data_IF_029589753185
#
_entry.id   IF_029589753185
#
_cell.length_a   1.000
_cell.length_b   1.000
_cell.length_c   1.000
_cell.angle_alpha   90.00
_cell.angle_beta   90.00
_cell.angle_gamma   90.00
#
_symmetry.space_group_name_H-M   'P 1'
#
loop_
_entity.id
_entity.type
_entity.pdbx_description
1 polymer ?
#
# COMPACT_ATOMS: atom_id res chain seq x y z
N UNK A 1 30.53 -0.23 -39.22
CA UNK A 1 31.95 0.14 -39.86
C UNK A 1 32.94 -0.85 -39.12
N UNK A 2 33.77 -1.40 -40.25
CA UNK A 2 34.62 -2.18 -39.52
C UNK A 2 35.89 -1.01 -40.28
N UNK A 3 36.82 -1.25 -39.13
CA UNK A 3 38.07 -0.22 -38.98
C UNK A 3 39.74 -1.61 -39.43
N UNK A 4 40.08 -2.00 -40.48
CA UNK A 4 41.20 -2.49 -40.11
C UNK A 4 42.54 -1.66 -39.87
N UNK A 5 43.39 -2.20 -38.96
CA UNK A 5 44.69 -1.76 -38.73
C UNK A 5 45.39 -2.61 -39.52
N UNK A 6 46.36 -1.72 -40.36
CA UNK A 6 47.16 -2.78 -40.89
C UNK A 6 48.70 -2.35 -40.98
N UNK A 7 49.60 -2.83 -40.18
CA UNK A 7 51.07 -2.31 -39.95
C UNK A 7 51.69 -2.67 -41.41
N UNK A 8 52.78 -1.76 -41.62
CA UNK A 8 53.46 -1.67 -42.94
C UNK A 8 54.70 -1.16 -42.73
N UNK A 9 55.03 -0.96 -41.92
CA UNK A 9 56.98 -1.17 -41.36
C UNK A 9 56.57 -0.64 -39.91
N UNK A 10 58.07 -0.62 -39.57
CA UNK A 10 58.53 0.15 -37.94
C UNK A 10 57.62 1.40 -37.84
N UNK A 11 58.05 2.44 -38.93
CA UNK A 11 57.82 3.71 -38.67
C UNK A 11 56.17 4.39 -39.03
N UNK A 12 55.50 3.61 -39.61
CA UNK A 12 53.93 3.97 -40.00
C UNK A 12 52.46 3.54 -39.84
N UNK A 13 51.72 3.54 -39.30
CA UNK A 13 50.83 2.84 -39.59
C UNK A 13 49.85 3.44 -40.41
N UNK A 14 49.07 2.42 -41.25
CA UNK A 14 47.74 3.19 -41.70
C UNK A 14 46.49 2.64 -41.40
N UNK A 15 45.86 3.49 -40.51
CA UNK A 15 44.42 3.42 -40.37
C UNK A 15 43.55 3.16 -41.71
N UNK A 16 42.71 2.06 -42.08
CA UNK A 16 42.17 2.39 -43.43
C UNK A 16 40.40 2.20 -42.66
N UNK A 17 39.56 3.05 -43.17
CA UNK A 17 38.01 3.11 -42.67
C UNK A 17 37.40 3.04 -43.48
N UNK A 18 36.87 2.04 -44.04
CA UNK A 18 35.71 1.85 -45.22
C UNK A 18 34.35 2.04 -44.67
N UNK A 19 33.85 3.00 -45.27
CA UNK A 19 32.13 3.78 -45.03
C UNK A 19 31.67 3.93 -46.48
N UNK A 20 30.79 3.13 -46.82
CA UNK A 20 29.75 2.95 -47.55
C UNK A 20 30.70 2.35 -48.88
N UNK A 21 30.96 2.87 -49.93
CA UNK A 21 32.08 2.82 -51.10
C UNK A 21 32.86 3.18 -51.15
N UNK A 22 33.24 4.50 -50.11
CA UNK A 22 34.52 5.33 -50.02
C UNK A 22 35.68 4.73 -48.87
N UNK A 23 36.97 4.40 -49.42
CA UNK A 23 37.47 4.27 -48.61
C UNK A 23 38.85 5.24 -48.28
N UNK A 24 38.93 5.89 -46.66
CA UNK A 24 39.60 6.63 -45.99
C UNK A 24 40.71 6.28 -45.83
N UNK A 25 41.97 6.45 -46.09
CA UNK A 25 43.19 6.55 -45.24
C UNK A 25 44.12 7.71 -44.42
N UNK A 26 44.33 7.28 -43.51
CA UNK A 26 44.89 8.13 -42.41
C UNK A 26 46.38 7.60 -42.14
N UNK A 27 47.04 8.36 -43.02
CA UNK A 27 48.78 7.87 -42.14
C UNK A 27 49.08 8.84 -40.74
N UNK A 28 49.78 8.07 -40.03
CA UNK A 28 50.30 8.66 -38.41
C UNK A 28 51.75 8.35 -38.40
N UNK A 29 52.19 9.67 -38.84
CA UNK A 29 53.73 9.27 -38.63
C UNK A 29 54.33 9.25 -36.82
N UNK A 30 55.14 8.50 -36.72
CA UNK A 30 55.62 7.93 -35.46
C UNK A 30 56.33 9.23 -34.25
N UNK A 31 57.00 10.45 -35.00
CA UNK A 31 56.88 10.80 -33.86
C UNK A 31 56.18 12.05 -32.99
N UNK A 32 54.42 12.34 -34.22
CA UNK A 32 53.66 13.00 -33.08
C UNK A 32 53.07 12.10 -31.58
N UNK A 33 53.38 11.11 -32.16
CA UNK A 33 53.04 9.71 -30.74
C UNK A 33 53.93 10.59 -29.75
N UNK A 34 55.20 10.25 -29.65
CA UNK A 34 55.96 10.71 -28.43
C UNK A 34 55.23 11.80 -27.74
N UNK A 35 55.22 13.26 -28.55
CA UNK A 35 54.71 14.15 -28.20
C UNK A 35 53.25 14.56 -27.26
N UNK A 36 52.50 13.61 -27.97
CA UNK A 36 51.00 13.20 -27.39
C UNK A 36 51.11 12.80 -26.13
N UNK A 37 52.08 11.38 -25.48
CA UNK A 37 52.33 10.74 -24.83
C UNK A 37 52.64 11.56 -23.97
N UNK A 38 53.54 11.83 -23.92
CA UNK A 38 54.68 13.02 -23.09
C UNK A 38 53.07 14.08 -22.34
N UNK A 39 52.31 14.62 -23.31
CA UNK A 39 50.82 15.43 -22.53
C UNK A 39 49.83 14.85 -21.99
N UNK A 40 49.61 13.67 -22.28
CA UNK A 40 48.99 12.48 -21.57
C UNK A 40 49.16 12.22 -20.64
N UNK A 41 50.76 11.82 -20.39
CA UNK A 41 50.92 11.32 -19.17
C UNK A 41 51.15 12.58 -17.77
N UNK A 42 51.35 13.74 -18.46
CA UNK A 42 51.23 15.29 -17.37
C UNK A 42 49.19 15.32 -17.22
N UNK A 43 48.92 14.98 -17.98
CA UNK A 43 47.07 15.16 -18.01
C UNK A 43 46.72 14.27 -16.54
N UNK A 44 47.27 13.04 -16.88
CA UNK A 44 46.81 12.56 -15.89
C UNK A 44 47.29 12.21 -14.89
N UNK A 45 48.40 12.53 -14.15
CA UNK A 45 48.83 13.04 -12.69
C UNK A 45 48.54 14.21 -12.30
N UNK A 46 47.86 15.41 -13.17
CA UNK A 46 47.40 16.59 -12.65
C UNK A 46 46.02 16.19 -11.93
N UNK A 47 45.43 15.71 -12.69
CA UNK A 47 44.16 14.37 -12.94
C UNK A 47 43.78 13.52 -11.17
N UNK A 48 44.83 12.65 -11.38
CA UNK A 48 45.32 12.03 -10.14
C UNK A 48 45.46 12.91 -9.19
N UNK A 49 46.09 14.06 -9.22
CA UNK A 49 46.05 15.04 -7.63
C UNK A 49 44.99 15.80 -7.81
N UNK A 50 44.32 16.32 -8.57
CA UNK A 50 42.51 17.13 -8.26
C UNK A 50 42.12 15.60 -7.42
N UNK A 51 42.12 14.37 -8.09
CA UNK A 51 41.00 13.46 -7.53
C UNK A 51 41.33 13.41 -6.15
N UNK A 52 42.96 13.74 -5.33
CA UNK A 52 43.19 13.03 -4.56
C UNK A 52 42.80 14.47 -3.67
N UNK A 53 42.72 15.46 -3.91
CA UNK A 53 42.06 16.83 -3.30
C UNK A 53 40.82 16.58 -3.22
N UNK A 54 39.97 16.42 -4.21
CA UNK A 54 38.68 16.26 -3.82
C UNK A 54 38.29 15.06 -2.87
N UNK A 55 39.36 13.90 -2.90
CA UNK A 55 38.65 12.68 -1.79
C UNK A 55 38.72 13.33 -0.88
N UNK A 56 39.76 14.15 -0.40
CA UNK A 56 40.24 14.79 1.49
C UNK A 56 39.48 16.08 1.30
N UNK A 57 38.61 16.41 0.35
CA UNK A 57 37.69 17.24 0.46
C UNK A 57 36.46 16.86 0.97
N UNK A 58 36.20 15.58 0.33
CA UNK A 58 34.65 15.22 0.67
C UNK A 58 34.95 14.56 2.12
N UNK A 59 35.26 15.14 2.85
CA UNK A 59 35.30 15.51 4.23
C UNK A 59 34.91 14.57 5.29
N UNK A 60 35.59 13.91 6.62
CA UNK A 60 34.61 12.70 7.42
C UNK A 60 33.60 14.41 7.92
N UNK A 61 33.71 15.34 8.24
CA UNK A 61 32.82 16.26 8.44
C UNK A 61 31.68 16.13 7.83
N UNK A 62 31.60 16.29 6.17
CA UNK A 62 30.49 16.04 5.34
C UNK A 62 29.85 14.89 5.69
N UNK A 63 30.45 13.28 5.92
CA UNK A 63 30.00 11.99 5.93
C UNK A 63 29.24 12.05 7.60
N UNK A 64 29.68 12.74 8.21
CA UNK A 64 29.51 12.89 9.93
C UNK A 64 28.08 14.26 9.70
N UNK A 65 28.08 14.52 8.79
CA UNK A 65 26.90 15.63 8.94
C UNK A 65 25.72 14.83 7.98
N UNK A 66 26.26 14.30 7.47
CA UNK A 66 25.26 13.39 5.98
C UNK A 66 24.53 12.24 7.55
N UNK A 67 25.61 11.55 8.22
CA UNK A 67 25.09 10.54 8.82
C UNK A 67 24.40 11.12 9.97
N UNK A 68 24.45 12.07 11.07
CA UNK A 68 23.76 12.66 12.04
C UNK A 68 22.57 13.41 11.87
N UNK A 69 22.39 13.92 10.20
CA UNK A 69 20.98 14.13 9.73
C UNK A 69 20.14 12.34 9.16
N UNK A 70 20.92 11.36 8.68
CA UNK A 70 20.44 10.15 8.83
C UNK A 70 20.47 9.78 9.95
N UNK A 71 20.77 9.90 10.60
CA UNK A 71 20.56 9.13 12.06
C UNK A 71 19.42 9.87 12.47
N UNK A 72 19.52 11.32 12.45
CA UNK A 72 17.91 11.88 12.94
C UNK A 72 16.77 11.32 12.64
N UNK A 73 16.85 11.63 11.07
CA UNK A 73 15.76 10.84 10.13
C UNK A 73 15.28 9.02 10.46
N UNK A 74 16.48 8.78 10.75
CA UNK A 74 16.70 7.16 11.18
C UNK A 74 15.63 6.93 12.77
N UNK A 75 16.41 8.12 13.66
CA UNK A 75 15.75 8.16 15.04
C UNK A 75 14.33 8.31 14.67
N UNK A 76 14.03 9.07 14.10
CA UNK A 76 12.32 9.68 13.41
C UNK A 76 11.99 8.67 12.97
N UNK A 77 12.76 7.46 12.47
CA UNK A 77 11.82 6.39 11.74
C UNK A 77 11.99 5.21 12.67
N UNK A 78 12.92 5.14 14.02
CA UNK A 78 13.01 3.88 15.07
C UNK A 78 11.72 4.41 15.80
N UNK A 79 11.68 5.41 16.03
CA UNK A 79 10.12 6.07 17.09
C UNK A 79 9.36 6.18 16.07
N UNK A 80 9.44 6.41 14.61
CA UNK A 80 7.74 5.72 13.66
C UNK A 80 7.83 4.35 13.73
N UNK A 81 8.46 3.71 13.25
CA UNK A 81 8.65 2.13 13.70
C UNK A 81 7.89 1.92 14.91
N UNK A 82 8.47 2.23 16.04
CA UNK A 82 7.59 1.78 17.07
C UNK A 82 6.00 2.34 17.62
N UNK A 83 5.94 3.83 16.57
CA UNK A 83 4.46 4.30 17.08
C UNK A 83 3.70 3.84 16.15
N UNK A 84 4.38 2.81 14.88
CA UNK A 84 3.75 2.36 13.70
C UNK A 84 3.43 0.59 13.89
N UNK A 85 4.24 0.21 15.01
CA UNK A 85 4.03 -1.42 15.76
C UNK A 85 3.90 -1.05 16.86
N UNK A 86 3.76 -0.33 17.44
CA UNK A 86 2.90 0.26 18.54
C UNK A 86 1.55 0.98 19.02
N UNK A 87 0.97 0.05 18.25
CA UNK A 87 -0.70 -0.28 18.39
C UNK A 87 -0.53 -1.31 19.82
N UNK A 88 -0.17 -0.48 20.97
CA UNK A 88 0.25 -1.84 22.29
C UNK A 88 -1.17 -2.32 22.44
N UNK A 89 -1.16 -3.88 22.18
CA UNK A 89 -2.00 -4.38 23.51
C UNK A 89 -1.44 -3.96 24.68
N UNK A 90 -0.86 -3.77 25.05
CA UNK A 90 -0.64 -2.84 26.48
C UNK A 90 -1.73 -1.79 26.83
N UNK A 91 -2.15 -1.24 27.60
CA UNK A 91 -2.55 -0.44 28.31
C UNK A 91 -1.74 0.81 28.85
N UNK A 92 -0.95 0.92 29.26
CA UNK A 92 -0.24 1.79 29.41
C UNK A 92 0.98 2.32 28.71
N UNK A 93 1.03 4.17 28.31
CA UNK A 93 -0.02 4.90 29.05
C UNK A 93 -1.48 5.57 28.18
N UNK A 94 -1.82 4.51 27.35
CA UNK A 94 -3.25 4.77 26.68
C UNK A 94 -4.23 4.51 27.46
N UNK A 95 -5.44 5.58 27.16
CA UNK A 95 -6.40 5.90 28.45
C UNK A 95 -7.84 5.26 27.31
N UNK A 96 -7.42 5.51 26.22
CA UNK A 96 -9.36 4.56 25.63
C UNK A 96 -8.84 3.29 24.93
N UNK A 97 -9.84 2.33 25.21
CA UNK A 97 -9.93 1.06 24.67
C UNK A 97 -10.91 0.79 23.72
N UNK A 98 -10.54 0.23 22.80
CA UNK A 98 -11.56 -0.17 21.90
C UNK A 98 -11.65 -1.60 21.75
N UNK A 99 -12.81 -2.21 22.11
CA UNK A 99 -13.08 -3.09 22.39
C UNK A 99 -14.12 -4.06 21.25
N UNK A 100 -13.58 -5.20 20.32
CA UNK A 100 -14.10 -5.25 19.27
C UNK A 100 -14.95 -7.01 19.98
N UNK A 101 -16.40 -6.42 19.48
CA UNK A 101 -17.57 -7.80 20.14
C UNK A 101 -17.43 -9.13 19.44
N UNK A 102 -16.66 -9.37 18.17
CA UNK A 102 -16.82 -10.35 17.56
C UNK A 102 -15.84 -11.28 17.64
N UNK A 103 -14.81 -10.36 17.80
CA UNK A 103 -12.95 -10.77 18.15
C UNK A 103 -12.66 -11.23 19.44
N UNK A 104 -13.23 -10.38 20.36
CA UNK A 104 -12.92 -10.04 21.90
C UNK A 104 -11.29 -9.93 22.10
N UNK A 105 -10.58 -9.02 21.26
CA UNK A 105 -9.81 -8.24 20.64
C UNK A 105 -9.77 -6.95 21.43
N UNK A 106 -8.65 -6.28 21.71
CA UNK A 106 -9.14 -4.93 21.96
C UNK A 106 -7.47 -3.70 21.77
N UNK A 107 -8.26 -2.80 21.13
CA UNK A 107 -6.77 -1.64 21.19
C UNK A 107 -6.83 -0.61 21.78
N UNK A 108 -5.46 -0.33 22.39
CA UNK A 108 -5.52 0.95 22.82
C UNK A 108 -4.42 1.75 22.12
N UNK A 109 -5.55 3.72 22.79
CA UNK A 109 -4.91 4.74 22.29
C UNK A 109 -4.83 5.92 23.22
N UNK A 110 -4.48 7.00 22.89
CA UNK A 110 -4.58 8.19 23.50
C UNK A 110 -5.28 8.98 23.13
N UNK A 111 -6.39 9.28 24.15
CA UNK A 111 -7.57 10.26 24.06
C UNK A 111 -7.28 11.62 23.53
N UNK A 112 -6.34 12.22 24.14
CA UNK A 112 -5.96 14.09 23.46
C UNK A 112 -5.33 13.76 21.71
N UNK A 113 -4.90 12.79 21.29
CA UNK A 113 -4.50 12.66 19.87
C UNK A 113 -5.77 12.26 19.45
N UNK A 114 -6.90 11.16 19.66
CA UNK A 114 -7.75 11.19 19.11
C UNK A 114 -8.59 12.36 19.03
N UNK A 115 -9.03 13.21 19.64
CA UNK A 115 -9.27 14.44 19.80
C UNK A 115 -9.11 15.50 18.70
N UNK A 116 -7.57 15.22 18.51
CA UNK A 116 -6.95 16.24 17.57
C UNK A 116 -7.48 16.09 16.38
N UNK A 117 -7.52 14.31 16.01
CA UNK A 117 -7.58 14.10 14.85
C UNK A 117 -8.95 13.71 14.19
N UNK A 118 -9.67 14.02 14.81
CA UNK A 118 -11.47 13.59 14.80
C UNK A 118 -12.50 14.22 15.95
N UNK A 119 -13.08 14.87 15.16
CA UNK A 119 -14.25 15.82 15.41
C UNK A 119 -15.30 14.81 16.05
N UNK A 120 -15.22 13.38 15.36
CA UNK A 120 -16.61 12.52 16.13
C UNK A 120 -15.76 12.07 17.58
N UNK A 121 -14.36 11.61 17.62
CA UNK A 121 -13.98 11.18 18.89
C UNK A 121 -13.32 12.64 19.51
N UNK A 122 -13.30 13.57 19.44
CA UNK A 122 -13.61 14.32 20.49
C UNK A 122 -14.97 15.06 21.10
N UNK A 123 -15.70 14.84 20.11
CA UNK A 123 -17.62 14.99 20.18
C UNK A 123 -18.02 13.75 21.26
N UNK A 124 -17.06 12.36 21.12
CA UNK A 124 -17.59 11.54 21.92
C UNK A 124 -17.05 11.15 23.25
N UNK A 125 -15.38 11.56 23.47
CA UNK A 125 -15.21 11.74 24.59
C UNK A 125 -15.02 12.78 25.49
N UNK A 126 -15.95 14.16 25.09
CA UNK A 126 -16.11 15.40 25.83
C UNK A 126 -17.41 15.43 25.92
N UNK A 127 -18.33 14.78 24.97
CA UNK A 127 -20.14 15.11 25.12
C UNK A 127 -20.15 14.55 25.88
N UNK A 128 -20.08 13.66 26.97
CA UNK A 128 -20.83 12.75 28.43
C UNK A 128 -21.19 11.28 28.04
N UNK A 129 -21.16 10.86 27.00
CA UNK A 129 -21.49 9.46 26.72
C UNK A 129 -21.70 9.01 27.49
N UNK A 130 -22.16 7.67 27.43
CA UNK A 130 -22.03 6.37 28.21
C UNK A 130 -20.95 5.39 27.68
N UNK A 131 -20.72 5.76 26.68
CA UNK A 131 -19.63 5.33 25.12
C UNK A 131 -18.46 6.15 25.79
N UNK A 132 -18.78 7.20 26.22
CA UNK A 132 -17.79 8.22 26.31
C UNK A 132 -17.23 8.06 28.34
N UNK A 133 -17.74 7.74 28.66
CA UNK A 133 -17.65 7.06 30.47
C UNK A 133 -16.51 6.88 31.01
N UNK A 134 -16.08 7.35 31.10
CA UNK A 134 -14.11 6.73 32.10
C UNK A 134 -14.48 5.84 33.50
N UNK A 135 -14.53 4.54 33.24
CA UNK A 135 -15.25 3.42 34.01
C UNK A 135 -13.94 3.27 34.94
N UNK A 136 -14.07 3.31 36.50
CA UNK A 136 -13.16 2.70 37.02
C UNK A 136 -13.55 1.17 37.35
N UNK A 137 -12.41 0.29 37.50
CA UNK A 137 -12.77 -0.89 37.18
C UNK A 137 -13.26 -1.24 38.92
N UNK A 138 -14.03 -1.52 38.71
CA UNK A 138 -14.97 -2.19 40.44
C UNK A 138 -14.07 -2.84 40.87
N UNK A 139 -13.66 -2.40 42.37
CA UNK A 139 -12.52 -3.03 43.03
C UNK A 139 -13.08 -4.52 43.75
N UNK A 140 -14.25 -4.73 43.28
CA UNK A 140 -15.09 -5.80 43.80
C UNK A 140 -15.07 -7.30 43.07
N UNK A 141 -14.24 -7.15 42.21
CA UNK A 141 -14.14 -8.63 41.30
C UNK A 141 -13.09 -9.52 41.73
N UNK A 142 -13.53 -11.24 42.31
CA UNK A 142 -12.10 -11.78 42.63
C UNK A 142 -10.60 -11.58 42.26
N UNK A 143 -9.48 -11.81 42.89
CA UNK A 143 -8.23 -11.51 42.77
C UNK A 143 -7.84 -12.70 41.50
N UNK A 144 -7.82 -12.15 40.36
CA UNK A 144 -7.59 -12.69 39.11
C UNK A 144 -6.09 -12.16 39.24
N UNK A 145 -4.89 -13.12 39.31
CA UNK A 145 -3.36 -13.03 39.60
C UNK A 145 -3.06 -11.99 39.02
N UNK A 146 -2.46 -10.77 39.80
CA UNK A 146 -2.33 -9.59 39.54
C UNK A 146 -1.01 -8.82 39.21
N UNK A 147 -0.70 -9.18 37.96
CA UNK A 147 -0.18 -8.42 37.12
C UNK A 147 -0.45 -7.05 36.39
N UNK A 148 -0.05 -6.00 37.65
CA UNK A 148 -0.40 -5.21 37.81
C UNK A 148 -0.69 -3.75 36.29
N UNK A 149 -2.33 -3.69 36.18
CA UNK A 149 -3.31 -2.90 35.55
C UNK A 149 -3.03 -1.70 36.68
N UNK A 150 -2.29 -0.89 36.09
CA UNK A 150 -2.97 0.80 36.39
C UNK A 150 -4.22 1.00 36.47
N UNK A 151 -4.66 1.57 37.74
CA UNK A 151 -6.23 2.28 37.91
C UNK A 151 -6.31 2.95 37.39
N UNK A 152 -5.75 3.56 36.47
CA UNK A 152 -6.45 5.02 35.55
C UNK A 152 -7.26 4.81 35.00
N UNK A 153 -8.27 5.97 35.13
CA UNK A 153 -9.40 5.89 34.58
C UNK A 153 -9.72 5.60 32.88
N UNK A 154 -9.91 4.69 32.07
CA UNK A 154 -9.68 4.51 30.41
C UNK A 154 -11.05 4.59 30.26
N UNK A 155 -11.50 5.28 28.97
CA UNK A 155 -12.22 5.28 27.70
C UNK A 155 -12.84 3.76 27.61
N UNK A 156 -14.24 3.35 27.10
CA UNK A 156 -14.20 2.53 26.96
C UNK A 156 -15.22 2.39 25.58
N UNK A 157 -14.81 2.26 24.50
CA UNK A 157 -15.74 2.27 23.14
C UNK A 157 -15.66 0.61 22.70
N UNK A 158 -16.96 0.29 22.23
CA UNK A 158 -17.52 -1.37 22.28
C UNK A 158 -17.85 -0.48 20.17
N UNK A 159 -16.56 -1.74 19.91
CA UNK A 159 -16.86 -1.92 18.53
C UNK A 159 -18.00 -2.84 18.34
N UNK A 160 -18.81 -2.58 17.88
CA UNK A 160 -19.86 -3.73 17.37
C UNK A 160 -19.70 -4.72 15.69
N UNK A 161 -19.17 -5.35 15.81
CA UNK A 161 -18.80 -6.39 14.79
C UNK A 161 -19.98 -7.75 13.93
N UNK A 162 -20.23 -7.56 13.31
CA UNK A 162 -21.64 -8.23 13.05
C UNK A 162 -21.00 -9.73 12.20
N UNK A 163 -21.63 -10.93 12.15
CA UNK A 163 -21.05 -11.92 12.16
C UNK A 163 -20.50 -12.83 10.67
N UNK A 164 -18.95 -12.42 11.07
CA UNK A 164 -18.32 -12.86 10.72
C UNK A 164 -17.20 -11.38 9.80
N UNK A 165 -17.39 -10.43 10.24
CA UNK A 165 -16.67 -8.86 10.18
C UNK A 165 -15.35 -9.04 11.16
N UNK A 166 -14.08 -9.09 10.67
CA UNK A 166 -13.05 -9.07 11.82
C UNK A 166 -12.75 -7.24 11.78
N UNK A 167 -13.02 -6.39 11.79
CA UNK A 167 -13.13 -4.77 12.17
C UNK A 167 -11.22 -4.50 12.87
N UNK A 168 -11.45 -5.21 13.53
CA UNK A 168 -9.57 -5.22 14.32
C UNK A 168 -8.58 -5.01 13.32
N UNK A 169 -8.28 -5.41 12.78
CA UNK A 169 -7.03 -5.06 11.77
C UNK A 169 -7.62 -4.11 10.70
N UNK A 170 -8.70 -3.57 10.54
CA UNK A 170 -9.22 -2.40 9.70
C UNK A 170 -8.86 -1.49 10.86
N UNK A 171 -8.96 -1.35 12.12
CA UNK A 171 -9.49 -0.27 12.85
C UNK A 171 -7.62 -0.17 13.20
N UNK A 172 -6.87 -1.25 13.22
CA UNK A 172 -5.52 -0.89 13.39
C UNK A 172 -4.96 -0.35 12.58
N UNK A 173 -5.22 -0.54 11.27
CA UNK A 173 -4.85 0.56 10.34
C UNK A 173 -4.82 1.59 10.20
N UNK A 174 -6.28 1.83 10.82
CA UNK A 174 -6.63 3.37 10.88
C UNK A 174 -6.11 4.45 11.98
N UNK A 175 -5.96 3.64 13.16
CA UNK A 175 -5.55 4.38 14.01
C UNK A 175 -3.98 4.29 14.02
N UNK A 176 -3.03 3.69 13.30
CA UNK A 176 -2.08 3.30 12.98
C UNK A 176 -1.50 4.62 11.87
N UNK A 177 -2.32 5.10 10.99
CA UNK A 177 -3.14 6.28 10.07
C UNK A 177 -2.53 7.20 11.05
N UNK A 178 -3.68 7.50 12.10
CA UNK A 178 -3.55 8.94 12.85
C UNK A 178 -2.41 9.04 13.47
N UNK A 179 -1.67 8.11 13.46
CA UNK A 179 -0.14 8.27 14.39
C UNK A 179 0.90 8.74 13.69
N UNK A 180 0.84 7.77 12.29
CA UNK A 180 1.56 8.06 11.39
C UNK A 180 1.84 8.68 10.06
N UNK A 181 0.30 9.19 9.81
CA UNK A 181 -0.01 9.28 8.04
C UNK A 181 0.09 8.80 6.99
N UNK A 182 0.55 7.37 7.40
CA UNK A 182 0.73 5.90 6.84
C UNK A 182 -0.20 4.64 6.60
N UNK A 183 -0.84 4.34 5.87
CA UNK A 183 -1.43 3.24 5.60
C UNK A 183 -1.16 1.91 3.98
N UNK A 184 -1.65 1.25 4.52
CA UNK A 184 -1.14 0.22 3.00
C UNK A 184 -2.37 -0.42 2.73
N UNK A 185 -2.97 -0.34 1.78
CA UNK A 185 -4.10 -1.18 1.38
C UNK A 185 -3.79 -2.50 0.49
N UNK A 186 -4.65 -3.19 1.12
CA UNK A 186 -4.83 -4.39 0.26
C UNK A 186 -5.99 -4.59 -1.30
N UNK A 187 -6.08 -5.65 -1.21
CA UNK A 187 -6.96 -5.90 -2.61
C UNK A 187 -8.43 -5.62 -1.89
N UNK A 188 -9.64 -5.16 -2.95
CA UNK A 188 -10.67 -4.81 -2.84
C UNK A 188 -11.35 -6.30 -2.23
N UNK A 189 -12.19 -6.79 -1.48
CA UNK A 189 -12.53 -7.88 -0.98
C UNK A 189 -13.75 -8.56 -2.15
N UNK A 190 -13.15 -9.72 -2.27
CA UNK A 190 -14.32 -10.34 -3.40
C UNK A 190 -15.50 -11.08 -2.11
N UNK A 191 -16.44 -10.99 -2.41
CA UNK A 191 -17.47 -12.31 -1.49
C UNK A 191 -17.12 -13.82 -1.98
N UNK A 192 -17.35 -13.58 -3.75
CA UNK A 192 -17.15 -14.68 -3.98
C UNK A 192 -15.56 -15.81 -3.74
N UNK A 193 -15.54 -16.60 -2.69
CA UNK A 193 -14.56 -17.67 -1.80
C UNK A 193 -13.57 -17.88 -3.38
N UNK A 194 -11.95 -17.89 -3.20
CA UNK A 194 -11.70 -18.26 -3.98
C UNK A 194 -11.94 -19.77 -4.58
N UNK A 195 -11.93 -20.25 -5.63
CA UNK A 195 -12.28 -21.44 -6.38
C UNK A 195 -11.06 -22.26 -5.44
N UNK A 196 -11.49 -23.41 -5.15
CA UNK A 196 -10.69 -24.65 -4.25
C UNK A 196 -9.93 -24.53 -5.62
N UNK A 197 -8.25 -25.24 -4.44
CA UNK A 197 -7.12 -24.81 -4.93
C UNK A 197 -7.46 -26.59 -6.41
N UNK A 198 -6.91 -26.16 -6.84
CA UNK A 198 -6.94 -27.34 -8.45
C UNK A 198 -5.80 -28.79 -7.36
N UNK A 199 -6.61 -30.14 -7.12
CA UNK A 199 -6.58 -31.03 -6.69
C UNK A 199 -5.06 -31.46 -7.28
N UNK A 200 -3.90 -31.61 -6.02
CA UNK A 200 -2.73 -31.25 -6.23
C UNK A 200 -2.46 -32.92 -7.95
N UNK A 201 -2.25 -32.22 -8.91
CA UNK A 201 -2.29 -32.82 -10.42
C UNK A 201 -1.13 -33.77 -9.98
N UNK A 202 -1.19 -35.34 -9.67
CA UNK A 202 -0.02 -35.94 -9.51
C UNK A 202 0.21 -36.50 -11.09
N UNK A 203 1.34 -35.49 -11.49
CA UNK A 203 2.06 -36.25 -12.25
C UNK A 203 3.16 -37.15 -12.03
N UNK A 204 2.99 -38.31 -12.30
CA UNK A 204 3.86 -39.18 -12.03
C UNK A 204 5.56 -38.91 -12.56
N UNK A 205 5.84 -37.98 -13.43
CA UNK A 205 6.89 -38.01 -13.85
C UNK A 205 7.59 -36.65 -13.77
N UNK A 206 8.03 -35.87 -12.66
CA UNK A 206 8.51 -35.03 -12.24
C UNK A 206 9.89 -35.71 -12.24
N UNK A 207 11.31 -35.47 -13.50
CA UNK A 207 12.28 -35.87 -13.57
C UNK A 207 12.89 -35.10 -12.70
N UNK A 208 14.08 -34.62 -12.11
CA UNK A 208 14.82 -33.62 -11.69
C UNK A 208 15.59 -32.72 -12.39
N UNK A 209 14.98 -31.84 -12.45
CA UNK A 209 15.53 -30.61 -13.22
C UNK A 209 16.85 -29.84 -12.71
N UNK A 210 17.57 -29.49 -13.94
CA UNK A 210 18.75 -29.13 -12.47
C UNK A 210 18.20 -27.74 -12.28
N UNK A 211 18.87 -27.11 -11.13
CA UNK A 211 18.04 -25.72 -9.87
C UNK A 211 18.39 -24.67 -11.09
N UNK A 212 17.20 -24.15 -11.44
CA UNK A 212 16.94 -22.88 -12.12
C UNK A 212 17.03 -21.88 -10.94
N UNK A 213 17.47 -20.94 -11.65
CA UNK A 213 18.08 -19.80 -11.28
C UNK A 213 17.40 -18.72 -11.15
N UNK A 214 16.56 -19.00 -9.27
CA UNK A 214 15.00 -18.00 -9.01
C UNK A 214 15.33 -16.56 -9.26
N UNK A 215 14.99 -16.28 -10.15
CA UNK A 215 14.93 -14.18 -10.38
C UNK A 215 15.53 -13.49 -8.91
N UNK A 216 15.83 -13.23 -8.08
CA UNK A 216 15.56 -12.31 -6.84
C UNK A 216 14.49 -11.64 -6.56
N UNK A 217 13.69 -12.20 -6.08
CA UNK A 217 12.40 -11.69 -5.99
C UNK A 217 13.10 -10.45 -5.22
N UNK A 218 12.63 -9.00 -4.74
CA UNK A 218 13.04 -8.40 -3.88
C UNK A 218 12.42 -9.08 -2.44
N UNK A 219 13.04 -9.15 -1.81
CA UNK A 219 12.54 -9.92 -0.39
C UNK A 219 11.74 -8.72 0.16
N UNK A 220 10.73 -9.07 0.87
CA UNK A 220 9.68 -7.87 1.25
C UNK A 220 10.90 -7.21 2.44
N UNK A 221 10.71 -5.93 2.83
CA UNK A 221 11.29 -5.48 4.06
C UNK A 221 10.73 -5.96 5.60
N UNK A 222 11.41 -6.30 6.19
CA UNK A 222 11.14 -6.80 7.24
C UNK A 222 9.34 -5.91 8.01
N UNK A 223 9.53 -4.48 7.67
CA UNK A 223 8.29 -3.34 8.00
C UNK A 223 7.00 -4.45 7.08
N UNK A 224 7.07 -4.40 5.96
CA UNK A 224 6.01 -5.06 5.17
C UNK A 224 5.25 -6.48 5.94
N UNK A 225 6.41 -7.01 6.47
CA UNK A 225 5.55 -8.74 6.81
C UNK A 225 4.89 -8.45 8.19
N UNK A 226 4.21 -7.35 8.56
CA UNK A 226 4.02 -7.13 9.68
C UNK A 226 2.40 -6.33 9.50
N UNK A 227 2.40 -5.70 8.30
CA UNK A 227 0.96 -5.11 8.06
C UNK A 227 -0.02 -6.17 6.75
N UNK A 228 -1.01 -6.40 7.68
CA UNK A 228 -2.34 -7.24 7.03
C UNK A 228 -2.86 -6.21 6.20
N UNK A 229 -2.74 -6.53 4.82
CA UNK A 229 -3.46 -5.55 3.93
C UNK A 229 -4.62 -5.30 3.82
N UNK A 230 -5.15 -4.63 3.94
CA UNK A 230 -6.53 -4.43 4.56
C UNK A 230 -7.85 -4.06 3.22
N UNK A 231 -9.25 -4.21 3.11
CA UNK A 231 -9.87 -4.07 1.71
C UNK A 231 -9.88 -2.17 2.19
N UNK A 232 -9.45 -1.25 0.84
CA UNK A 232 -9.81 -0.23 1.32
C UNK A 232 -11.08 0.67 1.18
N UNK A 233 -12.12 -0.45 0.71
CA UNK A 233 -13.29 -0.02 0.96
C UNK A 233 -13.64 0.16 2.65
N UNK A 234 -13.60 -1.22 3.69
CA UNK A 234 -13.97 -1.26 5.17
C UNK A 234 -12.94 -0.03 5.43
N UNK A 235 -12.05 0.66 5.12
CA UNK A 235 -11.26 1.23 5.48
C UNK A 235 -11.99 2.86 5.01
N UNK A 236 -12.29 3.15 3.76
CA UNK A 236 -13.27 4.06 3.66
C UNK A 236 -14.23 4.04 4.37
N UNK A 237 -15.03 2.95 4.92
CA UNK A 237 -15.88 3.33 5.88
C UNK A 237 -15.89 3.62 6.93
N UNK A 238 -14.94 3.15 7.97
CA UNK A 238 -14.50 3.05 8.85
C UNK A 238 -13.99 4.74 9.47
N UNK A 239 -13.43 5.26 8.42
CA UNK A 239 -12.68 6.36 8.34
C UNK A 239 -14.05 7.57 7.63
N UNK A 240 -14.44 7.40 6.91
CA UNK A 240 -15.85 8.36 7.47
C UNK A 240 -17.21 8.29 8.21
N UNK A 241 -16.76 7.49 9.04
CA UNK A 241 -17.98 7.25 10.50
C UNK A 241 -17.32 7.89 11.05
N UNK A 242 -15.42 7.58 10.95
CA UNK A 242 -14.88 8.76 12.35
C UNK A 242 -14.20 10.08 11.81
N UNK A 243 -14.84 10.42 11.19
CA UNK A 243 -14.73 11.85 10.41
C UNK A 243 -13.36 12.02 10.20
N UNK A 244 -12.85 11.00 9.70
CA UNK A 244 -11.14 11.51 9.60
C UNK A 244 -10.94 11.91 8.04
N UNK A 245 -11.35 13.28 7.53
CA UNK A 245 -11.64 13.82 6.38
C UNK A 245 -10.21 13.64 4.74
N UNK A 246 -9.29 13.39 5.26
CA UNK A 246 -7.92 12.68 4.56
C UNK A 246 -8.33 11.50 3.92
N UNK A 247 -8.03 11.12 5.07
CA UNK A 247 -8.65 9.07 4.74
C UNK A 247 -9.40 8.22 3.64
N UNK A 248 -10.56 8.81 3.93
CA UNK A 248 -12.02 8.59 2.90
C UNK A 248 -11.73 8.95 1.42
N UNK A 249 -10.61 10.44 1.75
CA UNK A 249 -10.30 10.70 0.23
C UNK A 249 -9.30 9.41 -0.29
N UNK A 250 -8.01 9.26 0.50
CA UNK A 250 -7.10 8.82 0.05
C UNK A 250 -7.63 7.12 -0.46
N UNK A 251 -8.23 6.37 0.36
CA UNK A 251 -9.30 5.15 0.14
C UNK A 251 -9.51 4.91 -0.92
N UNK A 252 -10.95 5.95 -1.10
CA UNK A 252 -11.27 6.05 -2.39
C UNK A 252 -10.43 6.03 -3.73
N UNK A 253 -9.37 6.81 -3.84
CA UNK A 253 -8.56 7.10 -4.70
C UNK A 253 -7.74 5.22 -4.96
N UNK A 254 -7.82 4.63 -3.80
CA UNK A 254 -7.18 3.62 -3.59
C UNK A 254 -8.07 2.53 -4.16
N UNK A 255 -9.45 2.52 -4.18
CA UNK A 255 -10.74 1.67 -4.31
C UNK A 255 -10.82 1.98 -6.08
N UNK A 256 -10.84 3.24 -6.66
CA UNK A 256 -10.61 3.58 -7.96
C UNK A 256 -9.56 2.69 -8.04
N UNK A 257 -8.28 2.82 -8.26
CA UNK A 257 -7.18 2.08 -8.94
C UNK A 257 -6.99 0.36 -8.86
N UNK A 258 -7.77 -0.04 -8.21
CA UNK A 258 -7.73 -1.34 -7.70
C UNK A 258 -9.48 -2.12 -8.17
N UNK A 259 -10.44 -1.17 -8.67
CA UNK A 259 -11.94 -1.80 -9.21
C UNK A 259 -11.56 -2.41 -10.32
N UNK A 260 -12.36 -3.41 -10.50
CA UNK A 260 -12.30 -4.31 -11.76
C UNK A 260 -13.64 -5.16 -11.95
N UNK A 261 -13.86 -5.29 -13.46
CA UNK A 261 -14.89 -6.03 -13.57
C UNK A 261 -15.83 -7.26 -12.81
N UNK A 262 -14.56 -8.10 -11.79
CA UNK A 262 -14.52 -8.70 -10.85
C UNK A 262 -15.35 -8.42 -9.60
N UNK A 263 -15.00 -7.36 -9.04
CA UNK A 263 -15.18 -6.97 -7.78
C UNK A 263 -16.08 -6.00 -7.81
N UNK A 264 -16.36 -4.95 -8.69
CA UNK A 264 -17.39 -3.76 -8.86
C UNK A 264 -18.79 -4.42 -8.48
N UNK A 265 -19.33 -5.07 -8.87
CA UNK A 265 -20.55 -5.83 -8.53
C UNK A 265 -20.46 -6.31 -7.06
N UNK A 266 -19.62 -7.02 -6.57
CA UNK A 266 -20.09 -7.46 -5.55
C UNK A 266 -19.82 -6.56 -4.37
N UNK A 267 -18.64 -5.38 -4.73
CA UNK A 267 -18.78 -4.29 -3.78
C UNK A 267 -20.23 -3.36 -4.15
N UNK A 268 -20.96 -3.14 -5.15
CA UNK A 268 -22.69 -2.46 -4.98
C UNK A 268 -23.53 -3.48 -4.42
N UNK A 269 -23.46 -4.86 -4.47
CA UNK A 269 -24.53 -5.65 -4.17
C UNK A 269 -24.16 -6.20 -2.50
N UNK A 270 -22.76 -5.92 -1.90
CA UNK A 270 -22.81 -6.98 -0.41
C UNK A 270 -22.43 -5.58 0.14
N UNK A 271 -22.36 -4.60 0.17
CA UNK A 271 -21.72 -3.60 0.81
C UNK A 271 -22.89 -2.75 0.65
N UNK A 272 -23.59 -3.27 2.20
CA UNK A 272 -25.00 -2.43 2.38
C UNK A 272 -24.60 -0.83 2.93
N UNK A 273 -23.17 -0.27 3.43
CA UNK A 273 -22.90 0.89 3.20
C UNK A 273 -22.52 1.32 2.18
N UNK A 274 -21.99 0.85 1.09
CA UNK A 274 -21.78 1.24 -0.25
C UNK A 274 -22.85 2.66 -0.89
N UNK A 275 -23.96 1.90 -0.40
CA UNK A 275 -25.35 3.19 -0.76
C UNK A 275 -25.81 4.23 0.46
N UNK A 276 -24.60 4.43 1.61
CA UNK A 276 -24.94 5.30 2.78
C UNK A 276 -23.92 6.03 1.82
N UNK A 277 -22.78 5.77 1.38
CA UNK A 277 -22.24 6.76 1.17
C UNK A 277 -21.84 7.14 0.02
N UNK A 278 -22.45 8.28 -0.71
CA UNK A 278 -22.77 8.72 -2.02
C UNK A 278 -21.29 9.06 -2.68
N UNK A 279 -20.40 9.25 -2.40
CA UNK A 279 -19.03 9.54 -3.07
C UNK A 279 -18.59 8.02 -3.71
N UNK A 280 -18.44 7.02 -2.45
CA UNK A 280 -18.48 5.63 -2.96
C UNK A 280 -19.17 4.70 -4.15
N UNK A 281 -20.43 5.04 -4.07
CA UNK A 281 -21.85 4.87 -4.78
C UNK A 281 -21.24 5.38 -6.32
N UNK A 282 -20.97 6.56 -5.90
CA UNK A 282 -20.71 7.45 -7.16
C UNK A 282 -19.35 6.91 -7.98
N UNK A 283 -18.76 6.66 -7.56
CA UNK A 283 -17.53 5.77 -7.89
C UNK A 283 -17.28 4.35 -8.37
N UNK A 284 -18.22 3.35 -7.99
CA UNK A 284 -18.44 2.39 -8.22
C UNK A 284 -19.53 2.20 -9.61
N UNK A 285 -20.43 2.90 -9.60
CA UNK A 285 -21.45 3.31 -10.60
C UNK A 285 -20.96 4.05 -11.88
N UNK A 286 -19.68 4.99 -11.68
CA UNK A 286 -19.14 5.42 -12.75
C UNK A 286 -18.23 4.43 -13.53
N UNK A 287 -17.23 3.49 -12.75
CA UNK A 287 -17.05 2.54 -13.46
C UNK A 287 -17.52 1.41 -14.09
N UNK A 288 -18.65 1.10 -13.55
CA UNK A 288 -19.84 0.37 -14.31
C UNK A 288 -19.81 1.11 -15.66
N UNK A 289 -20.54 2.00 -15.53
CA UNK A 289 -20.87 3.16 -16.75
C UNK A 289 -19.93 3.14 -17.77
N UNK A 290 -18.49 3.56 -17.62
CA UNK A 290 -17.54 3.12 -18.36
C UNK A 290 -17.27 1.69 -18.81
N UNK A 291 -17.12 0.94 -17.89
CA UNK A 291 -16.90 -0.56 -18.26
C UNK A 291 -17.83 -0.45 -19.40
N UNK A 292 -19.50 -0.63 -18.99
CA UNK A 292 -20.10 -0.59 -20.15
C UNK A 292 -19.95 0.06 -21.17
N UNK A 293 -19.85 1.25 -21.30
CA UNK A 293 -19.33 1.93 -22.91
C UNK A 293 -18.28 1.46 -23.41
N UNK A 294 -17.40 0.36 -23.15
CA UNK A 294 -16.38 -0.18 -23.71
C UNK A 294 -17.09 -1.55 -24.04
N UNK A 295 -18.59 -2.02 -23.57
CA UNK A 295 -18.96 -3.04 -24.06
C UNK A 295 -18.42 -4.53 -24.01
N UNK A 296 -17.77 -4.53 -22.20
CA UNK A 296 -17.31 -5.73 -21.99
C UNK A 296 -18.32 -6.60 -21.57
N UNK A 297 -18.28 -7.84 -22.23
CA UNK A 297 -19.00 -8.71 -22.14
C UNK A 297 -19.69 -9.88 -20.61
N UNK A 298 -18.00 -9.31 -20.05
CA UNK A 298 -17.86 -10.41 -18.72
C UNK A 298 -19.18 -9.33 -17.72
N UNK A 299 -18.81 -7.61 -17.90
CA UNK A 299 -19.67 -7.10 -17.14
C UNK A 299 -21.37 -7.01 -17.02
N UNK A 300 -21.83 -7.24 -18.76
CA UNK A 300 -23.17 -7.69 -19.40
C UNK A 300 -23.46 -8.76 -18.62
N UNK A 301 -22.80 -10.16 -18.41
CA UNK A 301 -23.06 -11.01 -18.03
C UNK A 301 -23.45 -11.45 -16.93
N UNK A 302 -22.71 -10.51 -16.27
CA UNK A 302 -22.71 -10.52 -14.56
C UNK A 302 -23.97 -9.14 -13.75
N UNK A 303 -24.31 -8.55 -14.85
CA UNK A 303 -25.83 -7.57 -14.99
C UNK A 303 -26.95 -8.56 -14.72
N UNK A 304 -26.80 -9.72 -16.01
CA UNK A 304 -27.79 -9.94 -16.42
C UNK A 304 -28.01 -11.26 -15.60
N UNK A 305 -27.07 -11.80 -15.09
CA UNK A 305 -27.35 -12.63 -13.38
C UNK A 305 -28.15 -12.24 -12.13
N UNK A 306 -27.59 -10.82 -12.17
CA UNK A 306 -27.84 -9.90 -11.26
C UNK A 306 -29.32 -9.63 -11.19
N UNK A 307 -29.43 -9.03 -11.90
CA UNK A 307 -31.06 -8.89 -12.53
C UNK A 307 -31.65 -9.90 -12.25
N UNK A 308 -31.23 -11.18 -13.08
CA UNK A 308 -32.08 -12.45 -12.60
C UNK A 308 -32.67 -12.49 -10.68
N UNK A 309 -31.47 -12.64 -10.37
CA UNK A 309 -31.22 -12.90 -8.59
C UNK A 309 -32.66 -11.87 -8.42
N UNK A 310 -32.73 -10.33 -9.18
CA UNK A 310 -33.20 -9.26 -8.06
C UNK A 310 -34.89 -9.96 -8.46
N UNK A 311 -35.23 -10.09 -9.92
CA UNK A 311 -36.61 -10.69 -10.16
C UNK A 311 -36.90 -11.86 -9.47
N UNK A 312 -35.82 -13.08 -8.47
CA UNK A 312 -36.18 -13.48 -7.88
C UNK A 312 -36.14 -13.86 -6.55
N UNK A 313 -36.35 -12.28 -5.92
CA UNK A 313 -36.13 -11.91 -4.82
C UNK A 313 -35.03 -12.79 -3.71
N UNK A 314 -33.55 -13.24 -4.88
CA UNK A 314 -33.00 -13.76 -4.22
C UNK A 314 -31.72 -12.67 -3.30
N UNK A 315 -31.65 -12.32 -3.55
CA UNK A 315 -30.78 -10.90 -3.17
C UNK A 315 -31.29 -10.62 -1.83
N UNK A 316 -30.24 -10.43 -0.64
CA UNK A 316 -30.85 -9.58 0.49
C UNK A 316 -29.99 -8.05 0.52
N UNK A 317 -31.12 -7.71 -0.65
CA UNK A 317 -31.29 -6.05 -0.66
C UNK A 317 -31.76 -5.52 0.96
N UNK A 318 -30.84 -4.54 1.38
CA UNK A 318 -31.17 -3.96 2.36
C UNK A 318 -32.04 -2.99 2.41
N UNK A 319 -33.36 -3.57 2.80
CA UNK A 319 -34.65 -2.65 2.71
C UNK A 319 -35.14 -2.19 1.46
N UNK A 320 -36.66 -2.28 1.25
CA UNK A 320 -37.77 -2.18 0.54
C UNK A 320 -36.78 -0.96 -0.88
N UNK A 321 -35.92 0.42 0.00
CA UNK A 321 -35.18 1.31 -0.78
C UNK A 321 -34.20 1.06 -1.60
N UNK A 322 -33.58 -0.10 -1.13
CA UNK A 322 -32.07 -0.65 -2.08
C UNK A 322 -32.94 -1.27 -3.58
N UNK A 323 -33.86 -2.16 -3.10
CA UNK A 323 -34.12 -2.96 -4.48
C UNK A 323 -34.75 -1.86 -5.30
N UNK A 324 -35.19 -0.86 -5.27
CA UNK A 324 -35.78 -0.19 -6.43
C UNK A 324 -35.09 1.00 -6.76
N UNK A 325 -33.98 1.29 -6.18
CA UNK A 325 -32.84 1.95 -6.94
C UNK A 325 -32.10 0.83 -7.32
N UNK A 326 -31.66 -0.38 -6.76
CA UNK A 326 -30.55 -1.79 -7.92
C UNK A 326 -31.37 -1.74 -9.41
N UNK A 327 -32.97 -1.65 -9.06
CA UNK A 327 -33.37 -1.76 -10.40
C UNK A 327 -33.23 -0.99 -11.16
N UNK A 328 -33.16 0.29 -10.69
CA UNK A 328 -33.61 2.20 -11.59
C UNK A 328 -32.30 1.89 -12.13
N UNK A 329 -31.27 1.44 -11.14
CA UNK A 329 -29.72 1.18 -11.91
C UNK A 329 -29.76 0.53 -13.07
N UNK A 330 -29.72 -0.94 -12.96
CA UNK A 330 -29.85 -2.15 -14.51
C UNK A 330 -31.01 -1.18 -15.10
N UNK A 331 -32.19 -0.93 -15.30
CA UNK A 331 -32.48 -0.02 -15.89
C UNK A 331 -31.85 0.91 -16.69
N UNK A 332 -31.40 1.87 -16.16
CA UNK A 332 -30.54 2.71 -16.46
C UNK A 332 -29.66 2.11 -17.48
N UNK A 333 -28.80 1.21 -16.49
CA UNK A 333 -27.89 -0.03 -17.36
C UNK A 333 -28.49 -0.54 -18.37
N UNK A 334 -29.77 -0.70 -18.32
CA UNK A 334 -30.51 -1.55 -19.83
C UNK A 334 -30.59 -0.79 -20.98
N UNK A 335 -31.35 0.27 -20.75
CA UNK A 335 -32.25 1.54 -21.81
C UNK A 335 -31.31 1.96 -22.47
N UNK A 336 -29.80 2.08 -22.55
CA UNK A 336 -29.20 2.94 -23.56
C UNK A 336 -28.15 1.59 -24.64
N UNK A 337 -28.44 0.68 -24.56
CA UNK A 337 -28.22 -0.45 -25.24
C UNK A 337 -29.14 -0.71 -26.38
#
# INVERSE_FOLDING_TARGET
MAALVSAHSEASFRITIASGSRIHELWIDSKERSAQDATVKKQRVELQDHLKKLSNQLDRESIAQALLLSRSELIGLTHSLDCLTGMSEHRYPFDVCFEFSGSGKALWDDSARLKIKSPYWLTLLEGGFSEGTKKRKAVGGEPRDSTECCDHPCFIINVQEEDGEDLYEAYKQVLAWTRAGTIVFGPIATSTPPPPPPPPSRNPSEVPGPPDVVPAVAQPTILDSYRVPIDPVTIFEIAKFNRLDRLPARALKDVKQKLTVDNVLDQIFSSTLAWQHLDLKDCLLRFCAEERNRNDPKLLREFAIIKDRIEADELPIPGRIGGSLAMDLIIKMSARA
#
